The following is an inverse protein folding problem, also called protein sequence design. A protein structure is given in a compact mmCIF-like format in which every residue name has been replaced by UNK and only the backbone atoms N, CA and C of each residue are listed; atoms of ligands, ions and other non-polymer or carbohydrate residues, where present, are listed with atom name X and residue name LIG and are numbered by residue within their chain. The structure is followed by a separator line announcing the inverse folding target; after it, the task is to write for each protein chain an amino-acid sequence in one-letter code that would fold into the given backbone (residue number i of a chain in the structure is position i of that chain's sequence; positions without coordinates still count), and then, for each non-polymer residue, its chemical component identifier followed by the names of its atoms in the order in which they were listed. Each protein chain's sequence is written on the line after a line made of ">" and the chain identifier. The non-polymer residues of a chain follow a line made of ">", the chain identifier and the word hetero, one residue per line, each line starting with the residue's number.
data_IF_462474158610
#
_entry.id   IF_462474158610
#
_cell.length_a   1.000
_cell.length_b   1.000
_cell.length_c   1.000
_cell.angle_alpha   90.00
_cell.angle_beta   90.00
_cell.angle_gamma   90.00
#
_symmetry.space_group_name_H-M   'P 1'
#
loop_
_entity.id
_entity.type
_entity.pdbx_description
1 polymer ?
#
# COMPACT_ATOMS: atom_id res chain seq x y z
N UNK A 1 12.20 -2.28 6.84
CA UNK A 1 11.46 -3.42 7.55
C UNK A 1 11.18 -4.43 6.59
N UNK A 2 10.80 -5.65 6.97
CA UNK A 2 11.15 -6.73 6.30
C UNK A 2 10.23 -7.30 4.93
N UNK A 3 9.09 -6.93 5.46
CA UNK A 3 7.88 -7.03 4.76
C UNK A 3 7.53 -6.12 3.54
N UNK A 4 8.45 -4.59 3.82
CA UNK A 4 8.48 -4.38 2.30
C UNK A 4 9.70 -4.56 1.36
N UNK A 5 10.29 -4.57 2.19
CA UNK A 5 12.14 -5.26 1.58
C UNK A 5 11.24 -6.51 0.48
N UNK A 6 10.57 -7.35 1.13
CA UNK A 6 9.98 -8.70 0.29
C UNK A 6 9.46 -8.12 -1.15
N UNK A 7 8.28 -7.40 -0.41
CA UNK A 7 7.35 -6.57 -1.20
C UNK A 7 8.42 -6.14 -2.84
N UNK A 8 9.09 -5.03 -2.11
CA UNK A 8 9.92 -4.64 -3.34
C UNK A 8 11.03 -5.69 -4.08
N UNK A 9 11.48 -6.84 -3.23
CA UNK A 9 11.91 -7.83 -3.98
C UNK A 9 11.34 -8.41 -4.86
N UNK A 10 9.81 -8.94 -4.79
CA UNK A 10 9.31 -9.38 -5.24
C UNK A 10 8.55 -8.69 -6.39
N UNK A 11 8.20 -6.92 -6.81
CA UNK A 11 8.01 -6.53 -7.69
C UNK A 11 9.19 -6.14 -8.30
N UNK A 12 10.21 -5.95 -7.95
CA UNK A 12 11.51 -5.49 -8.96
C UNK A 12 11.97 -7.29 -10.00
N UNK A 13 11.02 -7.22 -10.70
CA UNK A 13 11.96 -8.19 -11.79
C UNK A 13 12.33 -6.99 -12.99
N UNK A 14 13.33 -7.78 -13.83
CA UNK A 14 14.19 -7.56 -14.99
C UNK A 14 13.55 -6.72 -15.93
N UNK A 15 12.12 -7.26 -15.96
CA UNK A 15 10.99 -6.30 -16.98
C UNK A 15 10.06 -5.93 -15.93
N UNK A 16 9.89 -5.34 -14.89
CA UNK A 16 9.55 -4.25 -14.41
C UNK A 16 8.70 -3.36 -15.32
N UNK A 17 7.16 -4.08 -15.61
CA UNK A 17 6.31 -2.58 -16.54
C UNK A 17 5.36 -1.61 -14.85
N UNK A 18 5.34 -0.67 -16.20
CA UNK A 18 5.00 0.67 -15.18
C UNK A 18 3.47 0.40 -14.96
N UNK A 19 3.24 -0.16 -15.96
CA UNK A 19 1.38 -0.33 -16.26
C UNK A 19 1.28 -1.35 -15.10
N UNK A 20 1.74 -2.34 -15.27
CA UNK A 20 1.90 -3.69 -14.22
C UNK A 20 2.04 -3.10 -12.89
N UNK A 21 3.50 -2.55 -12.61
CA UNK A 21 3.49 -2.63 -10.94
C UNK A 21 2.01 -1.26 -10.75
N UNK A 22 1.70 -0.16 -11.29
CA UNK A 22 0.76 0.62 -10.90
C UNK A 22 -0.40 -0.19 -10.63
N UNK A 23 -0.66 -0.99 -11.37
CA UNK A 23 -2.04 -1.78 -11.34
C UNK A 23 -1.69 -2.87 -10.20
N UNK A 24 -0.68 -3.48 -9.95
CA UNK A 24 -0.37 -3.69 -8.62
C UNK A 24 -0.79 -2.99 -7.21
N UNK A 25 0.00 -2.15 -7.17
CA UNK A 25 -0.15 -1.12 -6.55
C UNK A 25 -1.53 -0.79 -6.06
N UNK A 26 -2.10 -0.52 -6.74
CA UNK A 26 -3.36 0.00 -6.69
C UNK A 26 -4.16 -0.70 -5.94
N UNK A 27 -3.92 -2.35 -6.71
CA UNK A 27 -4.68 -3.79 -6.16
C UNK A 27 -4.64 -3.71 -4.46
N UNK A 28 -3.11 -3.57 -3.87
CA UNK A 28 -2.84 -3.80 -2.93
C UNK A 28 -3.40 -2.42 -2.23
N UNK A 29 -3.11 -1.57 -2.64
CA UNK A 29 -4.22 -0.40 -1.57
C UNK A 29 -5.74 -0.68 -1.68
N UNK A 30 -6.32 -0.91 -2.76
CA UNK A 30 -7.47 -1.46 -2.54
C UNK A 30 -7.97 -2.52 -1.41
N UNK A 31 -7.36 -3.98 -1.77
CA UNK A 31 -6.94 -4.89 -0.51
C UNK A 31 -6.94 -3.81 0.53
N UNK A 32 -6.40 -3.54 1.43
CA UNK A 32 -6.11 -3.04 2.53
C UNK A 32 -7.01 -1.84 3.42
N UNK A 33 -7.77 -1.12 1.97
CA UNK A 33 -8.60 -0.26 2.52
C UNK A 33 -10.11 -1.01 2.43
N UNK A 34 -10.37 -2.35 1.89
CA UNK A 34 -10.97 -3.24 2.14
C UNK A 34 -10.93 -3.64 3.66
N UNK A 35 -9.77 -4.17 3.43
CA UNK A 35 -9.38 -4.65 5.32
C UNK A 35 -9.78 -3.98 6.33
N UNK A 36 -9.00 -2.77 6.54
CA UNK A 36 -9.59 -1.63 6.81
C UNK A 36 -10.64 -1.38 7.38
N UNK A 37 -11.87 -1.39 6.76
CA UNK A 37 -13.62 -0.86 6.19
C UNK A 37 -14.00 -2.56 7.35
N UNK A 38 -13.63 -3.23 7.14
CA UNK A 38 -13.85 -4.88 7.77
C UNK A 38 -13.55 -4.45 9.39
N UNK A 39 -12.77 -3.84 9.62
CA UNK A 39 -12.47 -3.90 10.97
C UNK A 39 -13.06 -3.09 11.31
N UNK A 40 -13.62 -1.88 11.12
CA UNK A 40 -14.46 -0.93 11.39
C UNK A 40 -16.19 -1.61 11.52
N UNK A 41 -16.25 -2.59 10.96
CA UNK A 41 -17.59 -3.04 11.07
C UNK A 41 -17.48 -3.97 12.35
N UNK A 42 -16.35 -4.90 12.65
CA UNK A 42 -15.59 -5.75 13.70
C UNK A 42 -16.32 -5.02 15.04
N UNK A 43 -15.36 -3.36 14.70
CA UNK A 43 -15.27 -2.50 15.97
C UNK A 43 -16.71 -1.92 16.62
N UNK A 44 -17.31 -2.06 15.69
CA UNK A 44 -18.97 -1.03 16.04
C UNK A 44 -19.98 -2.75 16.36
N UNK A 45 -19.68 -3.78 15.81
CA UNK A 45 -20.38 -5.16 16.50
C UNK A 45 -19.94 -5.44 18.18
N UNK A 46 -18.39 -5.38 18.47
CA UNK A 46 -18.18 -5.20 19.27
C UNK A 46 -18.81 -4.20 20.40
N UNK A 47 -18.44 -3.22 19.88
CA UNK A 47 -18.98 -2.61 20.62
C UNK A 47 -20.92 -2.13 20.73
N UNK A 48 -21.54 -2.75 20.23
CA UNK A 48 -23.00 -3.20 20.29
C UNK A 48 -23.23 -4.15 21.42
N UNK A 49 -22.35 -5.10 21.29
CA UNK A 49 -21.99 -6.23 22.07
C UNK A 49 -21.62 -6.05 23.73
N UNK A 50 -20.44 -4.90 23.61
CA UNK A 50 -20.59 -4.19 25.45
C UNK A 50 -21.90 -3.85 26.32
N UNK A 51 -22.30 -2.71 25.35
CA UNK A 51 -23.79 -2.17 25.77
C UNK A 51 -24.47 -3.14 26.84
N UNK A 52 -24.16 -4.63 26.27
CA UNK A 52 -25.36 -5.42 26.67
C UNK A 52 -24.44 -6.76 27.74
N UNK A 53 -23.19 -6.34 27.77
CA UNK A 53 -22.76 -7.28 28.89
C UNK A 53 -21.67 -6.75 29.62
N UNK A 54 -21.58 -6.45 31.08
CA UNK A 54 -21.23 -5.74 31.82
C UNK A 54 -19.87 -7.57 32.59
N UNK A 55 -19.01 -7.66 31.41
CA UNK A 55 -17.43 -8.47 31.64
C UNK A 55 -16.36 -7.62 31.26
N UNK A 56 -16.02 -7.24 32.34
CA UNK A 56 -14.75 -5.76 32.46
C UNK A 56 -13.34 -6.85 32.67
N UNK A 57 -13.19 -7.63 31.00
CA UNK A 57 -11.27 -8.20 30.61
C UNK A 57 -11.03 -8.22 29.95
N UNK A 58 -12.32 -9.00 29.00
CA UNK A 58 -11.81 -9.75 27.72
C UNK A 58 -11.92 -8.62 26.45
N UNK A 59 -12.76 -7.80 26.60
CA UNK A 59 -13.18 -6.48 25.74
C UNK A 59 -11.98 -6.05 25.37
N UNK A 60 -11.13 -5.35 26.33
CA UNK A 60 -10.49 -4.80 26.05
C UNK A 60 -9.13 -5.54 25.13
N UNK A 61 -8.60 -6.49 25.38
CA UNK A 61 -7.85 -7.14 24.21
C UNK A 61 -7.93 -7.11 23.01
N UNK A 62 -9.48 -7.79 22.54
CA UNK A 62 -9.68 -7.45 20.99
C UNK A 62 -9.26 -6.10 20.86
N UNK A 63 -10.14 -4.66 21.64
CA UNK A 63 -10.02 -3.41 21.30
C UNK A 63 -8.75 -2.89 20.77
N UNK A 64 -8.12 -3.39 21.77
CA UNK A 64 -6.45 -3.02 21.73
C UNK A 64 -6.10 -3.27 20.66
N UNK A 65 -6.19 -5.00 20.09
CA UNK A 65 -5.39 -5.45 19.14
C UNK A 65 -6.42 -4.88 17.56
N UNK A 66 -7.13 -4.32 17.58
CA UNK A 66 -8.17 -3.66 16.33
C UNK A 66 -7.34 -2.28 16.30
N UNK A 67 -7.07 -1.50 17.07
CA UNK A 67 -6.50 -0.27 17.17
C UNK A 67 -4.93 -0.82 16.54
N UNK A 68 -4.04 -1.41 17.35
CA UNK A 68 -2.88 -1.88 16.68
C UNK A 68 -2.93 -2.57 15.31
N UNK A 69 -4.21 -3.00 14.39
CA UNK A 69 -3.72 -3.69 13.70
C UNK A 69 -4.59 -2.11 12.36
N UNK A 70 -5.26 -1.16 13.11
CA UNK A 70 -5.27 0.03 12.14
C UNK A 70 -4.29 0.65 12.03
N UNK A 71 -3.15 0.97 12.97
CA UNK A 71 -2.29 1.35 12.84
C UNK A 71 -1.53 1.21 11.95
N UNK A 72 -0.90 -0.50 11.73
CA UNK A 72 -0.36 -1.22 10.91
C UNK A 72 -0.49 -0.93 9.42
N UNK A 73 -1.93 -0.86 9.43
CA UNK A 73 -2.50 -0.83 7.61
C UNK A 73 -2.42 0.82 7.80
N UNK A 74 -2.27 1.88 8.13
CA UNK A 74 -2.26 3.26 8.39
C UNK A 74 -0.37 3.73 7.66
N UNK A 75 0.58 3.04 8.32
CA UNK A 75 1.56 3.10 7.74
C UNK A 75 1.84 2.41 6.97
N UNK A 76 1.62 0.87 6.42
CA UNK A 76 1.61 0.46 5.11
C UNK A 76 1.60 1.32 3.94
N UNK A 77 0.39 2.03 4.27
CA UNK A 77 -0.60 2.58 3.44
C UNK A 77 0.31 3.87 3.01
N UNK A 78 1.02 5.07 4.50
CA UNK A 78 1.54 5.94 3.80
C UNK A 78 3.01 5.33 3.22
N UNK A 79 3.71 4.26 3.28
CA UNK A 79 4.56 3.66 2.73
C UNK A 79 4.29 3.73 1.45
N UNK A 80 3.68 2.67 1.09
CA UNK A 80 3.24 2.50 -0.40
C UNK A 80 3.32 4.05 -1.05
N UNK A 81 2.65 4.88 -0.32
CA UNK A 81 2.31 6.42 -1.52
C UNK A 81 3.62 7.30 -1.33
N UNK A 82 4.48 6.97 -0.24
CA UNK A 82 5.74 7.85 -0.34
C UNK A 82 6.90 6.76 -0.86
N UNK A 83 6.51 5.71 -1.19
CA UNK A 83 7.91 4.84 -2.12
C UNK A 83 7.46 4.92 -3.54
N UNK A 84 6.21 4.78 -4.13
CA UNK A 84 5.14 4.84 -4.91
C UNK A 84 4.83 6.00 -5.67
N UNK A 85 5.27 7.65 -5.14
CA UNK A 85 4.64 8.68 -5.37
C UNK A 85 5.00 9.08 -6.93
N UNK A 86 6.85 8.56 -7.19
CA UNK A 86 7.03 8.66 -8.00
C UNK A 86 6.70 8.04 -9.37
N UNK A 87 5.87 7.10 -9.36
CA UNK A 87 5.43 6.07 -10.87
C UNK A 87 5.01 7.27 -11.35
N UNK A 88 4.74 8.46 -11.30
CA UNK A 88 4.21 9.28 -12.37
C UNK A 88 5.28 9.49 -13.16
N UNK A 89 6.78 9.94 -12.81
CA UNK A 89 7.48 9.54 -13.92
C UNK A 89 8.03 9.03 -14.47
N UNK A 90 7.40 7.20 -13.87
CA UNK A 90 8.47 5.80 -14.62
C UNK A 90 7.53 5.63 -15.54
N UNK A 91 5.89 6.69 -15.78
CA UNK A 91 5.02 6.99 -17.60
C UNK A 91 6.41 7.31 -17.75
N UNK A 92 7.18 8.40 -18.21
CA UNK A 92 7.92 9.32 -19.14
C UNK A 92 8.81 8.31 -19.73
N UNK A 93 9.24 6.77 -19.29
CA UNK A 93 10.22 6.19 -19.71
C UNK A 93 9.34 5.71 -20.89
N UNK A 94 7.65 5.45 -20.75
CA UNK A 94 7.38 4.81 -21.76
C UNK A 94 7.19 5.69 -23.02
N UNK A 95 7.21 6.99 -22.85
CA UNK A 95 7.49 7.51 -24.02
C UNK A 95 8.86 7.77 -24.65
N UNK A 96 9.53 7.65 -23.83
CA UNK A 96 11.01 7.11 -24.89
C UNK A 96 11.02 5.66 -25.48
N UNK A 97 11.22 5.78 -27.13
CA UNK A 97 11.59 4.34 -27.50
C UNK A 97 13.43 4.24 -27.17
N UNK A 98 13.58 3.20 -26.87
CA UNK A 98 14.82 2.53 -26.52
C UNK A 98 15.72 2.48 -27.15
N UNK A 99 15.60 2.66 -28.91
CA UNK A 99 16.79 2.59 -29.95
C UNK A 99 16.99 4.11 -30.16
N UNK A 100 15.97 4.92 -29.79
CA UNK A 100 16.05 6.42 -29.84
C UNK A 100 17.13 6.64 -28.97
N UNK A 101 17.49 6.97 -28.15
CA UNK A 101 18.02 7.09 -26.91
C UNK A 101 19.09 7.87 -26.73
N UNK A 102 20.30 7.26 -28.03
CA UNK A 102 21.39 8.06 -28.57
C UNK A 102 20.75 9.65 -29.23
N UNK A 103 19.60 9.52 -29.48
CA UNK A 103 19.54 11.01 -30.39
C UNK A 103 18.47 11.93 -29.68
N UNK A 104 18.17 10.94 -28.46
CA UNK A 104 17.59 11.99 -27.11
C UNK A 104 18.63 12.81 -26.44
N UNK A 105 19.80 12.09 -26.02
CA UNK A 105 20.53 12.14 -25.89
C UNK A 105 21.11 14.15 -25.76
N UNK A 106 21.32 13.95 -27.63
CA UNK A 106 21.83 14.95 -27.73
C UNK A 106 20.86 16.62 -27.50
N UNK A 107 19.80 16.25 -27.40
CA UNK A 107 18.54 17.30 -26.70
C UNK A 107 18.91 17.68 -25.22
N UNK A 108 19.34 16.90 -24.82
CA UNK A 108 18.97 17.22 -23.26
C UNK A 108 20.63 17.13 -22.21
N UNK A 109 21.51 17.57 -23.71
CA UNK A 109 22.91 17.93 -23.02
C UNK A 109 22.77 19.82 -22.49
N UNK A 110 23.13 20.01 -21.76
CA UNK A 110 23.22 21.48 -20.82
C UNK A 110 24.78 21.59 -21.06
#
# INVERSE_FOLDING_TARGET
>A
MPHVDVLCNQLQKTRTDAALTRKQVNVFQQSLEKERKRMDTVTNEISASYETSRKRKRGNIHVNRTAATREICNVITNQVKERFCFISHYSAVSLFEAPKFQEYEKNFTT
#
